data_IF_622816357692
#
_entry.id   IF_622816357692
#
_cell.length_a   1.000
_cell.length_b   1.000
_cell.length_c   1.000
_cell.angle_alpha   90.00
_cell.angle_beta   90.00
_cell.angle_gamma   90.00
#
_symmetry.space_group_name_H-M   'P 1'
#
loop_
_entity.id
_entity.type
_entity.pdbx_description
1 polymer ?
#
# COMPACT_ATOMS: atom_id res chain seq x y z
N UNK A 1 17.37 14.68 23.13
CA UNK A 1 16.88 15.09 21.78
C UNK A 1 15.37 14.08 22.14
N UNK A 2 14.62 14.71 22.28
CA UNK A 2 13.10 13.90 22.30
C UNK A 2 12.85 13.38 20.68
N UNK A 3 13.10 12.16 20.89
CA UNK A 3 12.81 11.42 19.47
C UNK A 3 11.36 11.38 18.94
N UNK A 4 11.40 11.84 17.42
CA UNK A 4 10.63 12.53 16.90
C UNK A 4 9.53 11.58 16.90
N UNK A 5 8.12 11.44 16.53
CA UNK A 5 6.75 10.19 16.71
C UNK A 5 7.22 9.77 15.73
N UNK A 6 7.59 8.66 15.04
CA UNK A 6 7.21 8.02 13.74
C UNK A 6 5.72 8.32 13.15
N UNK A 7 5.57 9.12 11.86
CA UNK A 7 4.25 9.48 11.08
C UNK A 7 3.91 8.49 10.02
N UNK A 8 2.96 7.95 9.96
CA UNK A 8 2.55 7.23 8.67
C UNK A 8 1.20 6.97 7.95
N UNK A 9 1.37 7.69 6.88
CA UNK A 9 0.47 7.20 5.76
C UNK A 9 0.14 6.21 5.33
N UNK A 10 -1.43 5.62 5.33
CA UNK A 10 -2.07 4.53 4.97
C UNK A 10 -2.93 4.75 3.67
N UNK A 11 -3.27 4.58 2.55
CA UNK A 11 -4.19 5.23 1.89
C UNK A 11 -5.08 3.47 1.83
N UNK A 12 -6.53 3.76 1.59
CA UNK A 12 -7.36 2.74 1.50
C UNK A 12 -8.00 2.01 3.31
N UNK A 13 -7.42 3.04 4.09
CA UNK A 13 -7.27 2.98 5.59
C UNK A 13 -8.19 2.33 6.39
N UNK A 14 -9.68 2.65 5.75
CA UNK A 14 -11.00 2.41 6.21
C UNK A 14 -11.52 1.45 6.81
N UNK A 15 -11.09 0.17 5.95
CA UNK A 15 -11.11 -1.04 6.59
C UNK A 15 -10.08 -2.55 5.64
N UNK A 16 -10.36 -3.37 6.07
CA UNK A 16 -9.46 -4.65 5.57
C UNK A 16 -7.88 -4.74 6.27
N UNK A 17 -6.85 -4.65 5.12
CA UNK A 17 -5.83 -4.92 5.33
C UNK A 17 -4.98 -3.86 6.14
N UNK A 18 -5.59 -2.62 5.40
CA UNK A 18 -4.70 -1.39 5.96
C UNK A 18 -5.10 -1.10 6.96
N UNK A 19 -6.42 -1.25 7.67
CA UNK A 19 -6.44 -1.02 8.84
C UNK A 19 -5.88 -1.71 9.93
N UNK A 20 -6.19 -3.74 9.65
CA UNK A 20 -5.51 -3.85 10.62
C UNK A 20 -3.93 -3.44 10.47
N UNK A 21 -3.48 -3.14 9.39
CA UNK A 21 -1.61 -2.45 9.54
C UNK A 21 -1.88 -1.73 10.68
N UNK A 22 -2.76 -0.22 10.66
CA UNK A 22 -2.90 0.48 11.22
C UNK A 22 -2.95 0.69 12.85
N UNK A 23 -3.57 -0.75 13.63
CA UNK A 23 -4.07 -1.19 14.86
C UNK A 23 -2.65 -1.63 15.09
N UNK A 24 -1.92 -2.34 14.21
CA UNK A 24 -0.54 -3.42 14.78
C UNK A 24 0.74 -2.25 14.44
N UNK A 25 0.86 -1.24 14.02
CA UNK A 25 2.07 -0.29 14.02
C UNK A 25 1.40 0.93 15.05
N UNK A 26 0.24 1.25 14.94
CA UNK A 26 -0.30 2.36 15.96
C UNK A 26 0.31 1.19 17.63
N UNK A 27 -0.14 0.34 17.68
CA UNK A 27 0.45 -0.17 18.84
C UNK A 27 2.19 -0.52 19.43
N UNK A 28 2.34 0.24 18.20
CA UNK A 28 4.04 0.42 18.36
C UNK A 28 4.70 1.88 18.41
N UNK A 29 3.42 2.89 19.02
CA UNK A 29 3.75 4.27 18.74
C UNK A 29 3.60 4.62 17.75
N UNK A 30 3.75 4.57 16.60
CA UNK A 30 3.64 5.16 15.35
C UNK A 30 2.26 5.61 15.27
N UNK A 31 1.96 6.88 15.25
CA UNK A 31 0.82 7.90 14.58
C UNK A 31 0.56 8.10 13.60
N UNK A 32 -0.67 7.76 13.14
CA UNK A 32 -1.13 7.53 11.89
C UNK A 32 -2.12 8.15 11.65
N UNK A 33 -1.78 8.45 9.75
CA UNK A 33 -2.68 9.19 9.16
C UNK A 33 -3.23 8.32 8.18
N UNK A 34 -4.90 8.27 8.63
CA UNK A 34 -5.73 7.43 7.87
C UNK A 34 -6.34 7.95 6.55
N UNK A 35 -5.73 7.22 5.33
CA UNK A 35 -6.16 7.80 4.42
C UNK A 35 -7.38 6.96 3.46
N UNK A 36 -8.63 7.69 3.84
CA UNK A 36 -9.84 7.43 3.16
C UNK A 36 -10.78 8.30 2.16
N UNK A 37 -11.06 7.50 1.30
CA UNK A 37 -11.62 8.03 0.13
C UNK A 37 -13.18 8.34 1.12
N UNK A 38 -13.97 8.27 1.77
CA UNK A 38 -15.47 8.25 2.02
C UNK A 38 -15.02 8.89 3.81
N UNK A 39 -15.54 10.11 3.74
CA UNK A 39 -15.02 10.90 5.24
C UNK A 39 -15.97 9.99 6.50
N UNK A 40 -17.38 9.76 6.61
CA UNK A 40 -17.92 8.36 7.47
C UNK A 40 -17.29 7.22 7.81
N UNK A 41 -16.86 6.47 6.64
CA UNK A 41 -16.22 5.15 6.96
C UNK A 41 -14.45 5.85 7.89
N UNK A 42 -13.82 6.67 7.36
CA UNK A 42 -12.92 7.38 7.85
C UNK A 42 -13.04 7.64 8.79
N UNK A 43 -13.94 8.28 9.64
CA UNK A 43 -14.14 8.81 10.72
C UNK A 43 -14.25 7.68 11.62
N UNK A 44 -15.25 6.14 10.77
CA UNK A 44 -15.28 5.25 12.02
C UNK A 44 -14.25 4.30 12.26
N UNK A 45 -13.41 4.11 11.52
CA UNK A 45 -11.88 3.86 11.37
C UNK A 45 -11.27 4.41 12.39
N UNK A 46 -10.96 5.84 12.75
CA UNK A 46 -10.72 6.75 13.64
C UNK A 46 -10.81 6.17 15.15
N UNK A 47 -12.86 6.25 15.31
CA UNK A 47 -12.93 5.60 16.94
C UNK A 47 -12.44 4.28 17.05
N UNK A 48 -12.25 3.68 16.01
CA UNK A 48 -12.28 2.13 16.44
C UNK A 48 -10.28 2.36 16.56
N UNK A 49 -9.44 2.62 16.56
CA UNK A 49 -8.22 3.18 16.33
C UNK A 49 -8.16 4.11 17.72
N UNK A 50 -9.39 5.02 18.21
CA UNK A 50 -8.69 5.54 19.39
C UNK A 50 -9.16 4.74 20.37
N UNK A 51 -10.39 3.97 20.15
CA UNK A 51 -10.61 2.63 21.51
C UNK A 51 -9.96 1.97 21.25
N UNK A 52 -8.86 1.58 20.34
CA UNK A 52 -7.64 0.17 20.42
C UNK A 52 -6.39 0.97 21.44
N UNK A 53 -6.26 2.16 21.84
CA UNK A 53 -5.52 3.00 21.99
C UNK A 53 -4.30 3.74 20.89
N UNK A 54 -5.13 3.38 19.77
CA UNK A 54 -3.69 3.87 18.72
C UNK A 54 -4.17 5.51 18.41
N UNK A 55 -2.87 6.11 18.42
CA UNK A 55 -2.88 7.66 18.37
C UNK A 55 -3.55 7.93 16.18
N UNK A 56 -4.13 8.59 15.81
CA UNK A 56 -4.83 8.02 14.88
C UNK A 56 -5.45 9.80 14.45
N UNK A 57 -5.07 10.34 12.95
CA UNK A 57 -5.99 11.05 12.44
C UNK A 57 -6.70 10.93 11.13
N UNK A 58 -7.73 11.55 10.60
CA UNK A 58 -8.16 11.12 9.04
C UNK A 58 -8.15 12.09 7.96
N UNK A 59 -7.05 11.64 7.24
CA UNK A 59 -6.74 12.35 5.52
C UNK A 59 -7.92 11.77 4.74
N UNK A 60 -8.63 12.61 4.35
CA UNK A 60 -9.65 12.58 3.24
C UNK A 60 -8.64 12.65 2.00
N UNK A 61 -8.62 11.42 1.18
CA UNK A 61 -7.54 11.03 0.75
C UNK A 61 -8.45 9.99 -0.63
N UNK A 62 -8.55 10.23 -1.83
CA UNK A 62 -8.69 9.55 -2.88
C UNK A 62 -7.69 9.24 -4.09
N UNK A 63 -7.41 7.99 -4.35
CA UNK A 63 -5.96 8.17 -5.23
C UNK A 63 -6.09 8.09 -6.13
N UNK A 64 -7.17 8.22 -6.78
CA UNK A 64 -7.63 8.78 -8.30
C UNK A 64 -8.26 10.21 -8.35
N UNK A 65 -8.36 11.15 -7.47
CA UNK A 65 -8.46 12.39 -7.59
C UNK A 65 -7.62 13.32 -6.85
N UNK A 66 -6.60 13.55 -7.89
CA UNK A 66 -5.77 14.68 -7.61
C UNK A 66 -5.76 15.81 -6.52
N UNK A 67 -7.10 16.16 -6.83
CA UNK A 67 -7.12 17.46 -5.68
C UNK A 67 -7.45 17.13 -4.27
N UNK A 68 -7.75 15.58 -3.93
CA UNK A 68 -7.63 15.42 -2.56
C UNK A 68 -6.55 15.09 -2.19
N UNK A 69 -5.39 14.40 -3.29
CA UNK A 69 -4.06 14.12 -3.12
C UNK A 69 -3.44 15.37 -2.64
N UNK A 70 -3.55 16.48 -3.69
CA UNK A 70 -3.07 17.93 -3.12
C UNK A 70 -3.40 18.28 -1.69
N UNK A 71 -4.76 17.90 -1.52
CA UNK A 71 -5.18 18.48 -0.13
C UNK A 71 -4.63 17.77 0.98
N UNK A 72 -4.66 16.60 1.11
CA UNK A 72 -3.50 15.80 1.71
C UNK A 72 -2.54 16.51 1.86
N UNK A 73 -1.57 16.27 1.16
CA UNK A 73 -0.32 16.35 1.18
C UNK A 73 -0.29 18.15 1.96
N UNK A 74 -1.08 18.94 1.42
CA UNK A 74 -1.20 20.57 2.32
C UNK A 74 -1.22 20.19 3.58
N UNK A 75 -2.62 19.68 3.96
CA UNK A 75 -2.92 19.23 5.31
C UNK A 75 -1.43 18.54 6.02
N UNK A 76 -1.14 17.56 5.38
CA UNK A 76 -0.03 17.14 6.26
C UNK A 76 1.26 17.70 6.85
N UNK A 77 1.45 18.35 5.98
CA UNK A 77 2.82 19.64 5.50
C UNK A 77 2.17 20.60 6.44
N UNK A 78 0.82 21.42 6.59
CA UNK A 78 0.66 22.16 7.61
C UNK A 78 0.57 21.86 9.09
N UNK A 79 0.37 20.48 9.34
CA UNK A 79 0.32 19.75 10.69
C UNK A 79 1.12 19.16 11.47
N UNK A 80 2.21 18.76 10.52
CA UNK A 80 3.06 17.85 10.71
C UNK A 80 4.69 18.09 10.31
N UNK A 81 4.48 18.74 9.06
CA UNK A 81 5.19 18.96 8.06
C UNK A 81 6.66 17.98 8.07
N UNK A 82 5.96 16.69 7.89
CA UNK A 82 7.06 15.49 7.53
C UNK A 82 6.33 14.28 7.03
N UNK A 83 6.86 13.28 7.19
CA UNK A 83 5.95 12.25 6.40
C UNK A 83 7.47 11.01 6.92
N UNK A 84 7.40 9.92 7.84
CA UNK A 84 8.16 9.10 7.73
C UNK A 84 8.06 7.88 7.17
N UNK A 85 6.53 6.89 7.13
CA UNK A 85 6.61 6.02 6.49
C UNK A 85 4.57 6.03 5.37
N UNK A 86 5.23 6.21 4.05
CA UNK A 86 3.95 5.43 3.02
C UNK A 86 3.60 4.40 2.76
N UNK A 87 2.10 3.90 2.88
CA UNK A 87 1.61 2.57 2.99
C UNK A 87 0.71 2.73 1.72
N UNK A 88 1.14 2.38 0.69
CA UNK A 88 0.23 2.50 -0.44
C UNK A 88 -0.62 1.22 -0.46
N UNK A 89 -1.39 1.30 0.13
CA UNK A 89 -2.31 0.32 0.69
C UNK A 89 -3.57 0.02 -0.82
N UNK A 90 -4.45 1.42 -1.10
CA UNK A 90 -5.30 1.07 -1.59
C UNK A 90 -5.04 0.30 -3.00
N UNK A 91 -5.96 -0.61 -3.61
CA UNK A 91 -6.45 -1.11 -4.61
C UNK A 91 -7.68 -1.82 -4.47
N UNK A 92 -7.74 -2.90 -6.05
CA UNK A 92 -9.36 -2.80 -6.57
C UNK A 92 -8.80 -3.95 -7.80
N UNK A 93 -9.11 -5.29 -7.57
CA UNK A 93 -9.87 -6.32 -8.58
C UNK A 93 -11.15 -6.32 -9.23
N UNK A 94 -11.20 -5.94 -10.40
CA UNK A 94 -12.39 -6.01 -11.03
C UNK A 94 -12.29 -7.17 -12.27
N UNK A 95 -11.72 -7.46 -13.08
CA UNK A 95 -11.77 -8.36 -13.87
C UNK A 95 -12.11 -9.68 -13.75
N UNK A 96 -12.54 -10.31 -12.48
CA UNK A 96 -13.07 -11.69 -12.39
C UNK A 96 -12.62 -12.83 -12.98
N UNK A 97 -11.62 -12.82 -12.94
CA UNK A 97 -10.80 -13.53 -13.92
C UNK A 97 -11.33 -14.11 -15.13
N UNK A 98 -12.11 -12.91 -16.05
CA UNK A 98 -12.33 -13.41 -16.97
C UNK A 98 -11.28 -13.68 -18.36
N UNK A 99 -11.28 -14.14 -19.21
CA UNK A 99 -10.20 -14.90 -20.40
C UNK A 99 -9.86 -13.22 -20.61
N UNK A 100 -8.21 -13.44 -20.85
CA UNK A 100 -7.49 -12.04 -21.39
C UNK A 100 -8.02 -11.55 -23.06
N UNK A 101 -8.80 -12.41 -23.94
CA UNK A 101 -9.39 -12.33 -25.26
C UNK A 101 -11.19 -11.65 -24.75
N UNK A 102 -11.53 -11.79 -23.52
CA UNK A 102 -12.98 -11.24 -23.90
C UNK A 102 -12.75 -10.09 -22.26
N UNK A 103 -12.01 -9.72 -21.96
CA UNK A 103 -11.70 -8.77 -20.68
C UNK A 103 -11.89 -7.41 -21.32
N UNK A 104 -12.79 -6.49 -21.08
CA UNK A 104 -12.88 -5.26 -21.39
C UNK A 104 -11.60 -3.86 -21.14
N UNK A 105 -11.17 -3.71 -21.83
CA UNK A 105 -10.20 -2.65 -21.28
C UNK A 105 -10.50 -1.73 -20.36
N UNK A 106 -11.71 -1.05 -20.32
CA UNK A 106 -12.00 0.13 -19.40
C UNK A 106 -12.34 -0.45 -17.92
N UNK A 107 -12.58 -2.28 -17.89
CA UNK A 107 -12.42 -2.52 -16.87
C UNK A 107 -10.49 -2.72 -16.47
N UNK A 108 -9.50 -2.85 -17.45
CA UNK A 108 -8.07 -2.80 -17.31
C UNK A 108 -7.66 -1.01 -16.56
N UNK A 109 -8.55 -0.74 -17.34
CA UNK A 109 -8.13 1.08 -16.71
C UNK A 109 -8.57 1.32 -15.63
N UNK A 110 -9.58 0.82 -15.36
CA UNK A 110 -10.02 0.80 -13.88
C UNK A 110 -9.12 0.51 -12.93
N UNK A 111 -8.29 -0.46 -13.00
CA UNK A 111 -7.57 -1.39 -12.12
C UNK A 111 -6.45 -0.36 -12.27
N UNK A 112 -6.22 0.01 -12.99
CA UNK A 112 -4.46 0.40 -13.22
C UNK A 112 -5.05 2.15 -13.02
N UNK A 113 -6.26 2.98 -12.92
CA UNK A 113 -6.09 4.19 -12.36
C UNK A 113 -6.38 4.09 -10.71
N UNK A 114 -6.71 3.44 -10.21
CA UNK A 114 -6.26 3.17 -8.84
C UNK A 114 -5.53 2.34 -8.12
N UNK A 115 -4.76 0.86 -8.64
CA UNK A 115 -3.28 0.66 -8.19
C UNK A 115 -2.56 1.25 -8.79
N UNK A 116 -2.50 1.57 -10.14
CA UNK A 116 -1.16 2.12 -10.47
C UNK A 116 -1.00 3.76 -10.72
N UNK A 117 -2.16 4.82 -11.34
CA UNK A 117 -1.54 5.87 -11.46
C UNK A 117 -2.06 6.48 -9.93
N UNK A 118 -2.89 6.31 -9.40
CA UNK A 118 -3.13 6.38 -8.10
C UNK A 118 -1.95 6.49 -6.84
N UNK A 119 -1.46 5.43 -7.47
CA UNK A 119 0.26 4.92 -6.12
C UNK A 119 1.18 5.68 -6.88
N UNK A 120 1.23 5.88 -8.08
CA UNK A 120 2.11 7.06 -8.37
C UNK A 120 2.04 8.10 -7.90
N UNK A 121 0.70 8.76 -8.03
CA UNK A 121 0.36 10.35 -7.39
C UNK A 121 0.46 10.47 -6.73
N UNK A 122 0.01 9.34 -5.38
CA UNK A 122 0.25 9.41 -4.00
C UNK A 122 1.72 10.05 -3.51
N UNK A 123 2.43 8.59 -4.14
CA UNK A 123 4.23 9.15 -4.44
C UNK A 123 4.59 9.98 -3.96
N UNK A 124 4.20 10.76 -5.65
CA UNK A 124 4.79 12.21 -6.19
C UNK A 124 4.66 13.47 -5.53
N UNK A 125 3.46 13.36 -4.49
CA UNK A 125 2.73 14.42 -3.70
C UNK A 125 3.31 14.15 -2.35
N UNK A 126 3.62 13.11 -1.91
CA UNK A 126 4.34 12.59 -0.37
C UNK A 126 5.69 12.81 -0.41
N UNK A 127 6.53 12.80 -1.71
CA UNK A 127 8.19 13.22 -1.92
C UNK A 127 8.33 13.97 -0.63
N UNK A 128 8.45 15.43 -1.37
CA UNK A 128 8.40 16.80 -0.32
C UNK A 128 8.38 16.48 0.97
N UNK A 129 7.16 15.97 1.76
CA UNK A 129 7.31 15.43 3.20
C UNK A 129 8.21 13.86 3.41
N UNK A 130 8.45 13.20 2.94
CA UNK A 130 9.07 12.33 3.38
C UNK A 130 10.89 12.40 3.22
N UNK A 131 10.85 12.91 2.30
CA UNK A 131 12.33 14.32 2.43
C UNK A 131 13.01 14.52 3.33
N UNK A 132 11.49 15.29 4.70
CA UNK A 132 11.74 15.97 5.37
C UNK A 132 11.69 15.02 6.92
N UNK A 133 11.44 13.94 6.23
CA UNK A 133 10.77 12.87 7.29
C UNK A 133 12.11 11.84 7.33
N UNK A 134 13.13 12.15 6.62
CA UNK A 134 14.43 11.03 6.19
C UNK A 134 15.36 10.68 7.62
N UNK A 135 15.53 9.38 7.48
CA UNK A 135 15.09 8.40 6.71
C UNK A 135 13.70 7.39 6.95
N UNK A 136 13.21 7.51 5.75
CA UNK A 136 11.69 7.46 5.74
C UNK A 136 11.69 5.75 4.42
N UNK A 137 10.38 5.40 4.34
CA UNK A 137 10.27 4.68 3.74
C UNK A 137 8.95 4.39 2.60
N UNK A 138 8.62 3.88 1.92
CA UNK A 138 7.61 3.51 0.76
C UNK A 138 7.18 2.43 1.22
N UNK A 139 6.33 1.98 1.29
CA UNK A 139 5.75 0.07 1.38
C UNK A 139 4.70 0.21 -0.02
N UNK A 140 4.48 -0.57 -0.67
CA UNK A 140 3.77 -0.65 -2.27
C UNK A 140 3.23 -2.23 -1.93
N UNK A 141 1.87 -1.78 -1.49
CA UNK A 141 1.12 -3.27 -1.43
C UNK A 141 1.07 -3.55 -2.68
N UNK A 142 1.12 -4.91 -3.32
CA UNK A 142 1.59 -5.21 -4.65
C UNK A 142 1.16 -6.98 -4.54
N UNK A 143 0.82 -7.70 -4.87
CA UNK A 143 0.96 -9.01 -5.11
C UNK A 143 1.52 -10.39 -5.37
N UNK A 144 1.68 -11.43 -5.41
CA UNK A 144 2.43 -12.35 -5.94
C UNK A 144 1.81 -12.91 -7.50
N UNK A 145 0.41 -12.07 -7.79
CA UNK A 145 0.19 -12.23 -9.41
C UNK A 145 0.50 -11.19 -9.75
N UNK A 146 1.45 -9.92 -9.23
CA UNK A 146 2.00 -9.28 -10.14
C UNK A 146 3.65 -9.89 -10.53
N UNK A 147 3.98 -10.86 -10.30
CA UNK A 147 5.03 -11.44 -10.47
C UNK A 147 5.35 -12.05 -11.66
N UNK A 148 6.29 -11.33 -12.36
CA UNK A 148 5.95 -12.26 -14.20
C UNK A 148 6.89 -13.43 -13.91
N UNK A 149 7.87 -13.72 -13.00
CA UNK A 149 8.38 -15.11 -12.73
C UNK A 149 7.13 -16.06 -12.05
N UNK A 150 6.10 -15.58 -11.90
CA UNK A 150 5.60 -16.32 -11.29
C UNK A 150 4.46 -17.08 -11.93
N UNK A 151 4.13 -16.21 -12.93
CA UNK A 151 3.09 -16.12 -13.68
C UNK A 151 3.39 -16.78 -15.12
N UNK A 152 5.13 -16.62 -15.49
CA UNK A 152 5.09 -17.54 -16.63
C UNK A 152 5.56 -18.66 -16.14
N UNK A 153 5.67 -19.31 -14.52
CA UNK A 153 6.49 -20.58 -14.45
C UNK A 153 5.31 -21.62 -14.67
N UNK A 154 5.73 -22.57 -15.00
CA UNK A 154 4.45 -23.96 -15.11
C UNK A 154 4.28 -24.51 -14.05
N UNK A 155 5.08 -24.36 -13.01
CA UNK A 155 5.06 -25.14 -12.01
C UNK A 155 4.44 -24.34 -11.04
N UNK A 156 4.76 -22.87 -11.02
CA UNK A 156 4.10 -22.29 -10.01
C UNK A 156 1.98 -22.57 -9.84
N UNK A 157 1.84 -22.33 -9.04
CA UNK A 157 0.35 -22.32 -8.59
C UNK A 157 -0.44 -21.05 -9.15
N UNK A 158 0.28 -20.03 -9.85
CA UNK A 158 -0.16 -18.89 -10.72
C UNK A 158 -0.08 -18.99 -12.13
N UNK A 159 0.58 -19.64 -12.50
CA UNK A 159 0.46 -20.11 -13.97
C UNK A 159 -0.83 -19.84 -14.45
N UNK A 160 -1.73 -20.92 -14.03
CA UNK A 160 -3.26 -20.76 -14.77
C UNK A 160 -4.11 -19.72 -14.17
N UNK A 161 -3.76 -18.90 -13.65
CA UNK A 161 -4.61 -18.02 -13.14
C UNK A 161 -4.46 -16.43 -14.26
N UNK A 162 -5.68 -16.38 -14.45
CA UNK A 162 -6.05 -14.79 -15.07
C UNK A 162 -6.46 -14.31 -14.41
N UNK A 163 -6.01 -12.77 -14.75
CA UNK A 163 -6.42 -11.81 -13.82
C UNK A 163 -5.83 -10.48 -14.78
N UNK A 164 -5.88 -10.23 -16.47
CA UNK A 164 -4.67 -9.37 -16.83
C UNK A 164 -5.27 -7.95 -16.20
N UNK A 165 -6.11 -7.69 -15.80
CA UNK A 165 -6.08 -6.12 -15.24
C UNK A 165 -5.39 -5.93 -14.03
N UNK A 166 -5.40 -6.80 -13.37
CA UNK A 166 -4.74 -6.98 -12.09
C UNK A 166 -3.72 -7.06 -12.02
N UNK A 167 -3.28 -8.24 -12.57
CA UNK A 167 -1.80 -8.81 -12.64
C UNK A 167 -0.98 -7.57 -13.00
N UNK A 168 -1.34 -7.23 -14.37
CA UNK A 168 -0.78 -6.07 -14.82
C UNK A 168 -0.58 -5.06 -14.43
N UNK A 169 -1.38 -4.57 -13.72
CA UNK A 169 -1.66 -3.51 -12.45
C UNK A 169 -0.29 -3.52 -11.50
N UNK A 170 -0.21 -4.89 -11.15
CA UNK A 170 0.69 -5.26 -9.91
C UNK A 170 1.66 -5.15 -10.48
N UNK A 171 2.06 -5.70 -11.59
CA UNK A 171 3.65 -6.07 -11.97
C UNK A 171 4.23 -4.53 -12.40
N UNK A 172 3.19 -3.24 -12.60
CA UNK A 172 3.27 -2.08 -12.66
C UNK A 172 3.99 -1.25 -11.40
N UNK A 173 3.39 -1.87 -10.52
CA UNK A 173 3.36 -1.20 -9.30
C UNK A 173 4.81 -1.85 -8.56
N UNK A 174 5.23 -2.91 -9.32
CA UNK A 174 6.42 -3.92 -8.90
C UNK A 174 7.56 -2.78 -9.47
N UNK A 175 7.13 -2.36 -10.84
CA UNK A 175 8.08 -1.64 -11.43
C UNK A 175 8.41 -0.23 -11.10
N UNK A 176 7.60 0.43 -10.87
CA UNK A 176 7.51 1.76 -10.34
C UNK A 176 8.44 1.43 -8.54
N UNK A 177 8.26 0.56 -7.87
CA UNK A 177 8.77 0.47 -6.83
C UNK A 177 10.19 0.35 -6.57
N UNK A 178 10.92 -0.83 -8.23
CA UNK A 178 12.41 -0.42 -8.72
C UNK A 178 12.89 1.02 -8.97
N UNK A 179 12.31 1.73 -9.84
CA UNK A 179 12.24 3.33 -10.36
C UNK A 179 12.53 4.24 -9.36
N UNK A 180 11.09 4.43 -8.34
CA UNK A 180 11.20 5.51 -7.15
C UNK A 180 12.19 5.05 -5.87
N UNK A 181 12.63 3.64 -6.17
CA UNK A 181 13.96 3.19 -4.97
C UNK A 181 15.47 3.53 -5.39
N UNK A 182 15.38 3.00 -6.90
CA UNK A 182 16.53 4.01 -7.36
C UNK A 182 16.78 5.65 -7.28
N UNK A 183 15.59 6.27 -7.31
CA UNK A 183 15.62 7.86 -7.61
C UNK A 183 15.51 8.34 -6.04
N UNK A 184 15.01 8.08 -5.58
CA UNK A 184 15.31 8.21 -3.88
C UNK A 184 16.16 7.84 -2.79
N UNK A 185 17.00 7.07 -2.94
CA UNK A 185 18.20 6.40 -2.16
C UNK A 185 18.78 7.10 -1.81
N UNK A 186 19.20 8.34 -2.87
CA UNK A 186 20.57 9.40 -2.34
C UNK A 186 19.64 10.37 -1.54
N UNK A 187 18.23 10.25 -1.18
CA UNK A 187 17.43 11.28 -0.21
C UNK A 187 17.15 10.38 1.13
N UNK A 188 17.79 9.09 1.44
CA UNK A 188 18.02 7.69 2.32
C UNK A 188 15.94 7.51 2.49
N UNK A 189 15.58 7.43 1.56
CA UNK A 189 14.34 6.83 1.45
C UNK A 189 14.57 5.75 1.06
N UNK A 190 13.52 4.13 1.24
CA UNK A 190 13.69 3.03 0.59
C UNK A 190 12.03 2.75 -0.08
N UNK A 191 12.18 1.84 -0.82
CA UNK A 191 10.91 1.58 -1.50
C UNK A 191 10.68 -0.03 -1.81
N UNK A 192 9.94 -0.83 -1.16
CA UNK A 192 9.25 -2.09 -1.30
C UNK A 192 8.33 -2.56 -1.46
N UNK A 193 8.34 -3.08 -2.44
CA UNK A 193 6.79 -4.03 -2.65
C UNK A 193 6.50 -5.03 -1.32
N UNK A 194 5.60 -5.24 -1.42
CA UNK A 194 4.86 -6.60 -0.36
C UNK A 194 3.86 -7.10 -0.85
N UNK A 195 3.55 -8.51 -0.64
CA UNK A 195 2.46 -9.35 -1.08
C UNK A 195 1.81 -9.56 0.46
N UNK A 196 0.53 -9.09 0.53
CA UNK A 196 -0.14 -9.69 1.56
C UNK A 196 -0.66 -11.03 1.75
N UNK A 197 -0.58 -11.61 0.83
CA UNK A 197 -1.03 -12.94 0.38
C UNK A 197 -2.69 -13.00 -0.03
N UNK A 198 -3.25 -14.35 -0.21
CA UNK A 198 -4.80 -14.33 -0.25
C UNK A 198 -5.48 -14.01 1.17
N UNK A 199 -6.25 -13.40 1.14
CA UNK A 199 -6.37 -12.82 2.74
C UNK A 199 -8.06 -12.42 2.50
N UNK A 200 -8.74 -12.66 3.98
CA UNK A 200 -10.16 -13.21 4.24
C UNK A 200 -10.40 -10.97 4.28
N UNK A 201 -10.35 -10.98 2.99
CA UNK A 201 -11.47 -9.14 3.35
C UNK A 201 -12.31 -9.33 1.81
N UNK A 202 -13.06 -7.99 2.26
CA UNK A 202 -14.28 -7.94 0.75
C UNK A 202 -13.18 -7.32 0.01
N UNK A 203 -11.54 -7.78 -0.35
CA UNK A 203 -11.25 -7.28 -2.04
C UNK A 203 -11.74 -8.16 -2.82
N UNK A 204 -12.07 -7.63 -3.92
CA UNK A 204 -12.46 -8.37 -5.25
C UNK A 204 -13.68 -8.97 -5.13
N UNK A 205 -14.78 -8.87 -3.89
CA UNK A 205 -16.03 -9.31 -3.76
C UNK A 205 -16.02 -10.50 -3.12
N UNK A 206 -15.14 -10.88 -2.89
CA UNK A 206 -14.78 -12.50 -2.65
C UNK A 206 -14.63 -12.66 -1.00
N UNK A 207 -15.25 -12.68 0.15
CA UNK A 207 -14.78 -13.40 1.47
C UNK A 207 -13.78 -14.42 1.60
N UNK A 208 -13.44 -15.12 0.35
CA UNK A 208 -12.21 -16.35 0.60
C UNK A 208 -11.36 -16.45 0.78
N UNK A 209 -10.21 -16.13 1.88
CA UNK A 209 -9.06 -15.63 1.47
C UNK A 209 -8.65 -17.35 2.52
N UNK A 210 -7.37 -17.93 2.70
CA UNK A 210 -6.16 -18.44 3.30
C UNK A 210 -6.10 -17.60 4.48
N UNK A 211 -5.76 -16.59 4.24
CA UNK A 211 -5.27 -15.75 5.96
C UNK A 211 -6.25 -15.01 6.44
N UNK A 212 -5.65 -15.18 7.53
CA UNK A 212 -6.19 -13.94 8.19
C UNK A 212 -6.34 -12.72 8.04
N UNK A 213 -6.83 -11.18 8.24
CA UNK A 213 -6.39 -9.69 8.06
C UNK A 213 -4.96 -9.34 8.66
N UNK A 214 -5.16 -10.20 9.73
CA UNK A 214 -3.85 -9.95 11.18
C UNK A 214 -2.84 -10.45 10.12
N UNK A 215 -2.80 -11.73 9.43
CA UNK A 215 -1.94 -12.52 8.92
C UNK A 215 -1.45 -11.60 7.31
N UNK A 216 -2.35 -11.49 6.55
CA UNK A 216 -2.13 -10.77 5.73
C UNK A 216 -1.51 -9.07 5.94
N UNK A 217 -1.40 -8.99 7.28
CA UNK A 217 -0.99 -7.53 7.57
C UNK A 217 0.41 -7.22 7.97
N UNK A 218 0.98 -8.57 8.69
CA UNK A 218 2.14 -9.04 9.15
C UNK A 218 3.62 -8.57 8.28
N UNK A 219 3.33 -9.08 7.43
CA UNK A 219 4.75 -8.07 6.24
C UNK A 219 4.67 -7.27 6.15
N UNK A 220 3.88 -6.04 5.98
CA UNK A 220 3.62 -4.68 6.11
C UNK A 220 4.33 -3.99 7.21
N UNK A 221 3.57 -4.44 7.86
CA UNK A 221 3.76 -4.02 9.64
C UNK A 221 5.37 -4.18 9.94
N UNK A 222 5.96 -5.80 9.46
CA UNK A 222 7.14 -6.14 9.66
C UNK A 222 8.02 -4.71 8.65
N UNK A 223 7.85 -4.30 7.46
CA UNK A 223 8.56 -3.20 6.71
C UNK A 223 8.20 -2.00 7.34
N UNK A 224 7.52 -1.51 7.81
CA UNK A 224 6.85 -0.87 8.80
C UNK A 224 7.80 0.44 9.81
N UNK A 225 8.06 -1.34 10.36
CA UNK A 225 8.80 -0.84 11.18
C UNK A 225 10.39 -1.38 12.10
N UNK A 226 11.02 -1.93 10.22
CA UNK A 226 12.20 -2.28 10.27
C UNK A 226 13.34 -1.11 10.17
N UNK A 227 14.16 -1.40 11.04
CA UNK A 227 14.90 0.16 10.93
C UNK A 227 15.99 -0.36 10.07
N UNK A 228 16.37 -1.19 9.61
CA UNK A 228 17.25 -2.04 8.50
C UNK A 228 17.34 -1.06 7.11
N UNK A 229 18.48 0.06 7.16
CA UNK A 229 19.27 0.65 5.56
C UNK A 229 18.51 -0.34 4.57
N UNK A 230 19.62 -1.51 4.40
CA UNK A 230 19.81 -2.77 3.59
C UNK A 230 18.21 -3.02 2.84
N UNK A 231 17.17 -2.72 3.24
CA UNK A 231 15.91 -2.78 2.70
C UNK A 231 15.39 -2.07 1.56
N UNK A 232 15.93 -2.31 0.51
CA UNK A 232 15.61 -1.05 -0.46
C UNK A 232 15.41 -2.01 -1.98
N UNK A 233 14.64 -2.30 -2.55
CA UNK A 233 14.05 -2.56 -3.81
C UNK A 233 14.01 -4.30 -3.45
N UNK A 234 12.92 -4.39 -2.81
CA UNK A 234 12.92 -5.76 -2.58
C UNK A 234 11.36 -6.14 -2.81
N UNK A 235 10.60 -7.50 -3.51
CA UNK A 235 9.78 -8.00 -3.38
C UNK A 235 8.90 -9.28 -2.39
N UNK A 236 8.59 -9.24 -1.30
CA UNK A 236 8.75 -9.67 -0.40
C UNK A 236 7.17 -10.24 0.31
N UNK A 237 7.15 -11.08 0.98
CA UNK A 237 5.93 -11.98 1.36
C UNK A 237 6.61 -12.06 3.27
N UNK A 238 5.71 -12.64 3.75
CA UNK A 238 5.62 -13.49 5.14
C UNK A 238 6.52 -14.73 5.14
N UNK A 239 6.34 -15.32 3.87
CA UNK A 239 7.55 -16.50 4.00
C UNK A 239 8.97 -16.26 3.61
N UNK A 240 9.02 -14.86 2.70
CA UNK A 240 10.75 -14.30 2.06
C UNK A 240 10.56 -13.46 0.84
N UNK A 241 11.48 -13.46 -0.14
CA UNK A 241 11.55 -12.90 -0.99
C UNK A 241 10.55 -13.61 -1.95
N UNK A 242 10.17 -12.64 -2.70
CA UNK A 242 9.31 -13.26 -3.93
C UNK A 242 10.19 -12.52 -5.57
N UNK A 243 10.38 -13.25 -7.32
CA UNK A 243 10.72 -13.38 -8.09
C UNK A 243 9.47 -11.78 -8.07
N UNK A 244 10.62 -10.73 -9.22
CA UNK A 244 9.68 -10.10 -9.82
C UNK A 244 8.97 -10.28 -10.75
#
# INVERSE_FOLDING_TARGET
MVKRQTLTLITGDDKGIGFETSIAIGKRGQHLLVGARNQARGEQAINKLHTAGVSAELVILDVTQAGTIATAAKQIEASHGYLNVLINNAGIALDAHQPPSQLPVMTMRQDFEVNFFGLVSVTQAMIPLLKKGAPAKIINVSSNMGSLGLASDPDSRFFQVNSLGYQASKAAVNFATIDFAKELQPDHISVNSVNPGWTRTDFGGNRSGEQTVAEGAAQIVKLAADDSPDLNITFTETAGKLPW
#
